data_IF_535907916360
#
_entry.id   IF_535907916360
#
_cell.length_a   1.000
_cell.length_b   1.000
_cell.length_c   1.000
_cell.angle_alpha   90.00
_cell.angle_beta   90.00
_cell.angle_gamma   90.00
#
_symmetry.space_group_name_H-M   'P 1'
#
loop_
_entity.id
_entity.type
_entity.pdbx_description
1 polymer ?
#
# COMPACT_ATOMS: atom_id res chain seq x y z
N UNK A 1 12.22 -24.06 -1.68
CA UNK A 1 12.28 -23.04 -2.58
C UNK A 1 11.02 -22.16 -2.02
N UNK A 2 11.69 -20.93 -1.96
CA UNK A 2 10.23 -19.22 -1.58
C UNK A 2 9.30 -19.96 -2.83
N UNK A 3 7.79 -19.43 -2.71
CA UNK A 3 7.21 -19.56 -3.50
C UNK A 3 6.25 -18.36 -3.71
N UNK A 4 7.32 -16.83 -3.42
CA UNK A 4 6.85 -15.44 -3.54
C UNK A 4 5.81 -15.32 -4.51
N UNK A 5 4.88 -14.70 -4.65
CA UNK A 5 3.96 -14.38 -5.37
C UNK A 5 3.77 -12.58 -5.33
N UNK A 6 4.77 -12.08 -4.63
CA UNK A 6 4.72 -11.03 -5.19
C UNK A 6 5.95 -10.39 -4.41
N UNK A 7 6.89 -9.44 -5.03
CA UNK A 7 8.15 -9.04 -4.16
C UNK A 7 7.48 -7.29 -3.76
N UNK A 8 7.99 -7.10 -2.67
CA UNK A 8 7.83 -5.82 -1.57
C UNK A 8 9.09 -5.38 -1.96
N UNK A 9 9.24 -4.06 -2.10
CA UNK A 9 10.45 -3.21 -1.88
C UNK A 9 9.92 -2.09 -1.81
N UNK A 10 11.07 -0.91 -0.62
CA UNK A 10 11.44 -0.23 0.17
C UNK A 10 11.98 1.12 -0.82
N UNK A 11 11.41 2.12 -0.80
CA UNK A 11 12.14 3.24 -1.18
C UNK A 11 12.51 4.21 -0.42
N UNK A 12 13.49 4.92 -0.62
CA UNK A 12 13.68 6.13 0.50
C UNK A 12 12.82 7.09 1.15
N UNK A 13 11.60 7.75 0.74
CA UNK A 13 11.10 8.30 1.05
C UNK A 13 9.83 7.89 0.16
N UNK A 14 8.28 8.51 0.60
CA UNK A 14 7.27 8.43 -0.45
C UNK A 14 6.68 9.38 -1.41
N UNK A 15 7.90 10.35 -1.86
CA UNK A 15 8.18 11.16 -3.34
C UNK A 15 8.82 10.12 -4.23
N UNK A 16 10.43 9.46 -3.70
CA UNK A 16 10.85 8.83 -4.19
C UNK A 16 10.07 7.47 -5.37
N UNK A 17 9.19 7.08 -3.98
CA UNK A 17 8.33 5.93 -4.20
C UNK A 17 7.10 6.02 -5.22
N UNK A 18 6.53 7.00 -5.35
CA UNK A 18 5.85 7.93 -6.32
C UNK A 18 6.43 7.86 -7.79
N UNK A 19 7.30 8.62 -7.76
CA UNK A 19 8.03 8.70 -8.67
C UNK A 19 8.98 7.76 -9.57
N UNK A 20 9.26 6.48 -8.66
CA UNK A 20 9.50 5.31 -9.12
C UNK A 20 8.24 4.75 -9.73
N UNK A 21 7.37 4.41 -8.73
CA UNK A 21 5.72 3.79 -9.47
C UNK A 21 5.82 4.01 -10.97
N UNK A 22 5.74 5.43 -10.74
CA UNK A 22 5.08 6.32 -12.33
C UNK A 22 5.91 6.02 -13.07
N UNK A 23 7.49 5.56 -13.13
CA UNK A 23 8.57 5.75 -14.27
C UNK A 23 7.98 3.84 -14.33
N UNK A 24 7.66 2.76 -13.40
CA UNK A 24 7.10 1.46 -13.95
C UNK A 24 6.44 1.29 -14.76
N UNK A 25 5.19 1.87 -14.51
CA UNK A 25 4.13 1.87 -14.75
C UNK A 25 4.14 2.26 -16.50
N UNK A 26 5.17 3.78 -16.38
CA UNK A 26 5.33 4.03 -18.36
C UNK A 26 6.23 3.03 -19.10
N UNK A 27 6.72 2.22 -18.04
CA UNK A 27 7.51 0.58 -18.65
C UNK A 27 6.26 -0.35 -18.60
N UNK A 28 5.54 -0.24 -18.58
CA UNK A 28 4.08 -1.10 -18.74
C UNK A 28 4.15 -2.50 -17.16
N UNK A 29 4.98 -1.95 -16.01
CA UNK A 29 5.28 -2.94 -15.08
C UNK A 29 4.21 -2.15 -13.82
N UNK A 30 3.18 -2.74 -13.47
CA UNK A 30 2.56 -2.14 -12.07
C UNK A 30 2.71 -2.27 -11.27
N UNK A 31 2.90 -1.79 -10.06
CA UNK A 31 2.97 -1.85 -8.40
C UNK A 31 1.62 -1.34 -7.78
N UNK A 32 1.72 -1.85 -6.64
CA UNK A 32 0.54 -1.35 -5.70
C UNK A 32 1.39 -0.58 -4.61
N UNK A 33 1.10 0.35 -4.11
CA UNK A 33 1.28 1.32 -3.09
C UNK A 33 0.28 1.12 -1.96
N UNK A 34 0.60 0.45 -1.03
CA UNK A 34 -0.48 -0.08 0.41
C UNK A 34 -1.42 1.21 1.13
N UNK A 35 -0.66 2.37 0.81
CA UNK A 35 -0.74 3.45 1.55
C UNK A 35 -2.03 4.69 1.13
N UNK A 36 -1.89 3.98 -0.70
CA UNK A 36 -2.96 4.81 -1.80
C UNK A 36 -4.19 3.76 -1.97
N UNK A 37 -4.05 2.45 -1.18
CA UNK A 37 -5.23 1.55 -1.12
C UNK A 37 -6.30 1.47 -0.05
N UNK A 38 -7.21 1.60 -0.52
CA UNK A 38 -8.38 1.64 0.22
C UNK A 38 -8.56 0.19 1.55
N UNK A 39 -8.22 -0.80 0.92
CA UNK A 39 -8.50 -1.97 1.08
C UNK A 39 -6.99 -2.29 2.35
N UNK A 40 -6.00 -2.06 1.58
CA UNK A 40 -4.83 -2.47 2.57
C UNK A 40 -4.36 -1.61 4.12
N UNK A 41 -4.89 -0.74 3.67
CA UNK A 41 -4.65 1.09 4.97
C UNK A 41 -5.67 1.35 5.59
N UNK A 42 -5.72 0.93 6.67
CA UNK A 42 -7.17 1.51 7.50
C UNK A 42 -7.24 2.84 7.82
N UNK A 43 -6.07 3.35 7.25
CA UNK A 43 -6.76 5.53 7.49
C UNK A 43 -7.48 5.68 6.34
N UNK A 44 -7.52 4.91 5.58
CA UNK A 44 -8.08 5.26 4.02
C UNK A 44 -10.09 4.44 4.40
N UNK A 45 -10.01 3.93 5.36
CA UNK A 45 -11.70 3.79 6.27
C UNK A 45 -12.14 4.64 6.51
N UNK A 46 -13.24 5.69 5.48
CA UNK A 46 -13.47 6.58 6.55
C UNK A 46 -14.41 5.98 7.25
N UNK A 47 -15.63 5.16 7.07
CA UNK A 47 -15.95 4.75 7.90
C UNK A 47 -15.93 3.91 9.32
N UNK A 48 -14.55 3.62 9.13
CA UNK A 48 -13.58 3.24 10.52
C UNK A 48 -13.43 4.80 11.12
N UNK A 49 -13.08 5.73 10.36
CA UNK A 49 -12.11 7.18 11.07
C UNK A 49 -13.60 8.13 11.92
N UNK A 50 -14.87 7.81 10.49
CA UNK A 50 -15.92 8.47 11.20
C UNK A 50 -16.77 7.75 12.60
N UNK A 51 -16.30 6.46 12.79
CA UNK A 51 -17.32 5.68 13.32
C UNK A 51 -18.43 5.52 13.13
N UNK A 52 -18.68 5.17 11.51
CA UNK A 52 -20.08 4.65 10.87
C UNK A 52 -20.06 3.34 11.16
N UNK A 53 -21.32 2.78 11.52
CA UNK A 53 -21.81 1.41 11.38
C UNK A 53 -22.89 1.30 10.44
N UNK A 54 -23.41 0.28 9.71
CA UNK A 54 -24.75 -0.14 9.16
C UNK A 54 -25.94 -0.46 10.48
N UNK A 55 -25.54 0.34 11.73
CA UNK A 55 -26.22 -0.21 12.55
C UNK A 55 -26.37 1.33 13.66
N UNK A 56 -27.47 1.74 13.77
CA UNK A 56 -27.97 2.98 14.00
C UNK A 56 -27.27 3.06 16.10
N UNK A 57 -26.85 2.47 16.68
CA UNK A 57 -26.30 2.23 17.76
C UNK A 57 -24.73 2.51 17.45
N UNK A 58 -24.63 2.51 16.50
CA UNK A 58 -22.97 2.43 16.21
C UNK A 58 -21.83 1.42 16.51
N UNK A 59 -22.67 0.25 17.18
CA UNK A 59 -21.75 -0.57 17.62
C UNK A 59 -20.35 -1.05 17.09
N UNK A 60 -19.37 -1.27 16.83
CA UNK A 60 -18.37 -1.80 18.29
C UNK A 60 -17.99 -0.19 18.71
N UNK A 61 -18.30 1.19 18.50
CA UNK A 61 -17.66 2.04 18.61
C UNK A 61 -18.15 2.68 19.98
N UNK A 62 -19.63 2.19 20.14
CA UNK A 62 -20.41 3.30 21.26
C UNK A 62 -20.71 1.49 22.03
N UNK A 63 -19.92 1.13 22.39
CA UNK A 63 -20.12 -0.49 23.11
C UNK A 63 -20.31 0.18 24.87
N UNK A 64 -21.18 0.25 25.93
CA UNK A 64 -21.58 0.35 26.87
C UNK A 64 -20.42 -0.53 27.87
N UNK A 65 -20.16 -1.44 27.45
CA UNK A 65 -19.14 -2.35 28.19
C UNK A 65 -17.77 -1.63 27.99
N UNK A 66 -17.31 -0.70 27.49
CA UNK A 66 -16.16 0.39 27.35
C UNK A 66 -16.01 1.55 27.45
N UNK A 67 -15.77 1.88 28.72
CA UNK A 67 -15.43 2.92 29.37
C UNK A 67 -14.88 4.37 28.62
N UNK A 68 -14.04 3.84 27.13
CA UNK A 68 -12.97 4.77 26.92
C UNK A 68 -13.99 4.79 25.45
N UNK A 69 -13.95 6.62 25.24
CA UNK A 69 -14.17 6.57 24.09
C UNK A 69 -12.81 7.07 22.89
N UNK A 70 -12.81 5.95 22.19
CA UNK A 70 -11.41 5.54 21.46
C UNK A 70 -12.14 6.92 20.17
N UNK A 71 -10.57 7.68 19.64
CA UNK A 71 -10.95 8.48 18.36
C UNK A 71 -9.45 7.70 17.40
N UNK A 72 -10.12 7.67 16.06
CA UNK A 72 -8.89 7.34 15.03
C UNK A 72 -8.76 8.59 14.82
N UNK A 73 -7.53 8.96 14.43
CA UNK A 73 -7.02 9.69 13.62
C UNK A 73 -5.94 9.53 12.20
N UNK A 74 -5.90 10.22 11.22
CA UNK A 74 -5.35 9.65 10.11
C UNK A 74 -3.45 9.44 10.99
N UNK A 75 -2.92 10.35 11.63
CA UNK A 75 -1.55 10.27 12.17
C UNK A 75 -1.09 9.60 13.53
N UNK A 76 -2.45 8.60 13.81
CA UNK A 76 -1.99 7.80 14.81
C UNK A 76 -0.68 6.66 14.96
N UNK A 77 -0.78 6.35 13.58
CA UNK A 77 0.37 5.07 13.43
C UNK A 77 1.69 5.88 12.27
N UNK A 78 2.06 7.20 12.57
CA UNK A 78 2.95 7.18 11.74
C UNK A 78 4.11 6.70 11.38
N UNK A 79 4.80 5.47 11.68
CA UNK A 79 5.76 4.52 11.62
C UNK A 79 5.01 3.51 10.31
N UNK A 80 3.72 3.44 10.48
CA UNK A 80 3.22 2.16 9.71
C UNK A 80 2.90 3.05 8.17
N UNK A 81 2.57 4.74 8.47
CA UNK A 81 2.18 5.74 7.43
C UNK A 81 3.52 5.71 6.56
N UNK A 82 4.78 5.77 7.18
CA UNK A 82 5.79 6.26 6.01
C UNK A 82 6.35 5.21 5.76
N UNK A 83 6.32 3.44 6.08
CA UNK A 83 6.80 2.43 5.82
C UNK A 83 5.86 2.28 4.40
N UNK A 84 4.51 2.25 4.45
CA UNK A 84 3.64 1.86 3.42
C UNK A 84 3.49 3.16 2.41
N UNK A 85 4.01 4.13 2.93
CA UNK A 85 3.99 5.11 1.85
C UNK A 85 5.22 4.99 0.89
N UNK A 86 6.28 4.40 1.41
CA UNK A 86 7.50 4.23 0.80
C UNK A 86 7.96 3.23 -0.09
N UNK A 87 6.72 1.91 -0.10
CA UNK A 87 6.68 0.34 0.19
C UNK A 87 5.83 0.04 -1.63
N UNK A 88 6.53 -0.38 -2.33
CA UNK A 88 6.02 -0.81 -3.62
C UNK A 88 5.52 -2.19 -3.68
N UNK A 89 4.81 -2.96 -4.14
CA UNK A 89 4.45 -4.15 -4.29
C UNK A 89 4.20 -4.43 -5.65
N UNK A 90 5.16 -5.45 -6.07
CA UNK A 90 4.89 -5.97 -7.78
C UNK A 90 4.61 -7.53 -7.52
N UNK A 91 3.19 -7.94 -8.27
CA UNK A 91 3.40 -9.92 -8.50
C UNK A 91 3.90 -9.98 -9.59
N UNK A 92 4.00 -11.30 -8.76
CA UNK A 92 5.35 -12.40 -9.32
C UNK A 92 4.44 -13.10 -9.64
N UNK A 93 4.15 -13.57 -10.74
CA UNK A 93 3.88 -15.06 -11.98
C UNK A 93 4.45 -16.19 -11.86
N UNK A 94 4.47 -16.93 -11.27
CA UNK A 94 4.96 -18.59 -11.06
C UNK A 94 5.30 -18.77 -12.86
N UNK A 95 4.71 -18.48 -13.90
CA UNK A 95 4.69 -18.49 -14.80
C UNK A 95 4.81 -17.40 -15.49
N UNK A 96 5.95 -16.42 -15.39
CA UNK A 96 6.36 -15.39 -15.92
C UNK A 96 7.22 -15.91 -17.40
N UNK A 97 6.37 -15.27 -19.01
CA UNK A 97 7.49 -15.52 -20.43
C UNK A 97 8.72 -14.89 -19.76
N UNK A 98 9.76 -15.19 -20.41
CA UNK A 98 11.09 -14.14 -21.21
C UNK A 98 10.69 -13.32 -21.05
N UNK A 99 9.82 -12.61 -22.27
CA UNK A 99 9.81 -11.77 -22.66
C UNK A 99 8.74 -10.61 -21.59
N UNK A 100 8.52 -11.22 -20.55
CA UNK A 100 7.32 -10.32 -19.56
C UNK A 100 8.92 -9.92 -18.72
N UNK A 101 9.64 -10.67 -18.08
CA UNK A 101 11.35 -10.28 -17.78
C UNK A 101 11.93 -9.73 -18.03
N UNK A 102 12.04 -9.47 -19.25
CA UNK A 102 12.95 -8.36 -20.32
C UNK A 102 12.10 -6.85 -19.79
N UNK A 103 10.79 -7.20 -20.14
CA UNK A 103 10.13 -6.21 -19.72
C UNK A 103 10.28 -5.37 -18.79
N UNK A 104 10.40 -6.09 -17.68
CA UNK A 104 10.28 -5.65 -15.90
C UNK A 104 11.54 -5.26 -16.02
N UNK A 105 12.71 -6.30 -16.15
CA UNK A 105 14.11 -5.46 -16.31
C UNK A 105 14.40 -4.32 -16.83
N UNK A 106 14.04 -3.96 -18.20
CA UNK A 106 14.17 -2.47 -18.59
C UNK A 106 13.46 -1.76 -17.78
N UNK A 107 12.07 -2.01 -17.74
CA UNK A 107 11.36 -0.92 -16.40
C UNK A 107 12.05 -0.14 -15.58
N UNK A 108 12.62 -1.84 -14.69
CA UNK A 108 13.77 -1.27 -13.80
C UNK A 108 14.59 0.02 -13.64
N UNK A 109 15.14 -0.63 -14.69
CA UNK A 109 16.60 0.02 -15.11
C UNK A 109 16.65 1.85 -15.35
N UNK A 110 15.37 1.52 -16.11
CA UNK A 110 14.41 3.42 -16.78
C UNK A 110 14.28 3.67 -15.17
N UNK A 111 13.42 3.13 -14.61
CA UNK A 111 12.67 3.95 -12.91
C UNK A 111 14.35 4.10 -12.15
N UNK A 112 15.03 3.07 -12.07
CA UNK A 112 16.48 3.81 -11.85
C UNK A 112 17.43 5.29 -11.59
N UNK A 113 16.39 5.69 -13.01
CA UNK A 113 17.13 6.94 -13.32
C UNK A 113 16.80 8.10 -12.43
N UNK A 114 15.50 7.82 -11.40
CA UNK A 114 14.89 8.68 -10.59
C UNK A 114 15.39 8.84 -9.26
N UNK A 115 16.25 7.28 -9.06
CA UNK A 115 16.88 7.78 -7.78
C UNK A 115 17.58 8.28 -7.35
#
# INVERSE_FOLDING_TARGET
>A
GDTATFLAFNLSDEGTAEKFQQALSAGGVDTVCYKKNAWHYAMNWEHFLAQSTANSKKFPFTNPMNNRTVQYNRRDIPQADDLLGRTLVMGINIRMPEERLATIRQAIEKAADVL
#
